data_IF_772669694805
#
_entry.id   IF_772669694805
#
_cell.length_a   1.000
_cell.length_b   1.000
_cell.length_c   1.000
_cell.angle_alpha   90.00
_cell.angle_beta   90.00
_cell.angle_gamma   90.00
#
_symmetry.space_group_name_H-M   'P 1'
#
loop_
_entity.id
_entity.type
_entity.pdbx_description
1 polymer ?
#
# COMPACT_ATOMS: atom_id res chain seq x y z
N UNK A 1 -1.28 -13.69 18.92
CA UNK A 1 -0.46 -12.39 18.93
C UNK A 1 -1.77 -11.12 17.55
N UNK A 2 -2.50 -10.68 17.71
CA UNK A 2 -3.08 -10.22 16.74
C UNK A 2 -2.44 -8.71 16.66
N UNK A 3 -2.03 -8.55 15.02
CA UNK A 3 -1.19 -7.27 15.00
C UNK A 3 -1.95 -6.83 14.38
N UNK A 4 -3.18 -6.45 14.04
CA UNK A 4 -3.91 -5.58 13.90
C UNK A 4 -4.84 -5.14 14.91
N UNK A 5 -5.06 -3.76 15.27
CA UNK A 5 -6.31 -3.71 16.08
C UNK A 5 -7.36 -2.82 14.62
N UNK A 6 -8.60 -4.02 15.05
CA UNK A 6 -9.51 -3.19 14.39
C UNK A 6 -10.45 -2.04 14.83
N UNK A 7 -10.44 -1.63 13.65
CA UNK A 7 -11.68 -0.30 14.02
C UNK A 7 -10.53 0.74 14.51
N UNK A 8 -9.68 0.54 14.60
CA UNK A 8 -8.50 2.06 14.68
C UNK A 8 -7.97 2.94 14.46
N UNK A 9 -8.30 2.55 12.68
CA UNK A 9 -7.66 3.57 11.91
C UNK A 9 -8.25 5.09 12.02
N UNK A 10 -7.29 5.78 11.85
CA UNK A 10 -7.58 7.27 12.00
C UNK A 10 -8.12 7.94 10.76
N UNK A 11 -7.63 7.44 9.70
CA UNK A 11 -8.15 7.31 8.39
C UNK A 11 -9.34 7.40 8.34
N UNK A 12 -10.80 6.67 8.85
CA UNK A 12 -11.75 6.34 8.63
C UNK A 12 -13.15 7.26 9.61
N UNK A 13 -12.24 8.01 10.36
CA UNK A 13 -12.44 9.31 11.42
C UNK A 13 -13.98 8.73 12.14
N UNK A 14 -13.77 7.26 12.74
CA UNK A 14 -14.07 6.15 13.11
C UNK A 14 -13.91 6.47 14.92
N UNK A 15 -14.96 5.93 15.74
CA UNK A 15 -14.44 5.31 16.93
C UNK A 15 -15.03 4.47 17.60
N UNK A 16 -14.81 3.82 18.51
CA UNK A 16 -15.75 3.23 19.17
C UNK A 16 -16.11 3.62 20.29
N UNK A 17 -17.83 3.05 20.87
CA UNK A 17 -18.16 3.47 22.22
C UNK A 17 -17.65 3.22 23.55
N UNK A 18 -16.43 2.13 23.59
CA UNK A 18 -15.98 1.48 24.72
C UNK A 18 -14.72 0.90 24.20
N UNK A 19 -14.10 0.17 24.80
CA UNK A 19 -12.84 -0.53 24.94
C UNK A 19 -13.41 -1.60 23.80
N UNK A 20 -13.06 -2.03 22.42
CA UNK A 20 -13.16 -3.07 21.68
C UNK A 20 -12.50 -4.68 21.71
N UNK A 21 -13.39 -5.25 21.32
CA UNK A 21 -12.78 -6.77 21.55
C UNK A 21 -11.43 -6.81 20.41
N UNK A 22 -10.39 -7.17 21.57
CA UNK A 22 -8.89 -7.11 20.25
C UNK A 22 -9.06 -8.14 18.97
N UNK A 23 -10.35 -8.93 18.98
CA UNK A 23 -10.30 -9.95 17.37
C UNK A 23 -11.16 -9.20 16.28
N UNK A 24 -12.11 -8.85 17.35
CA UNK A 24 -13.47 -8.29 16.26
C UNK A 24 -13.33 -6.60 15.84
N UNK A 25 -12.61 -5.91 16.85
CA UNK A 25 -13.09 -4.71 16.80
C UNK A 25 -14.42 -4.08 17.79
N UNK A 26 -15.27 -4.93 17.82
CA UNK A 26 -16.70 -4.44 18.55
C UNK A 26 -16.49 -4.29 19.92
N UNK A 27 -16.96 -3.42 19.94
CA UNK A 27 -17.19 -2.96 21.86
C UNK A 27 -17.83 -4.04 22.36
N UNK A 28 -17.22 -4.79 23.71
CA UNK A 28 -18.00 -5.89 24.28
C UNK A 28 -19.17 -5.75 24.52
N UNK A 29 -19.61 -4.78 24.72
CA UNK A 29 -21.45 -4.79 24.76
C UNK A 29 -21.64 -3.63 23.50
N UNK A 30 -21.60 -4.60 22.30
CA UNK A 30 -22.23 -4.46 21.14
C UNK A 30 -24.07 -4.17 21.51
N UNK A 31 -24.58 -2.99 20.99
CA UNK A 31 -26.04 -2.77 21.01
C UNK A 31 -26.70 -3.20 19.70
N UNK A 32 -27.67 -3.81 19.72
CA UNK A 32 -28.65 -3.50 18.67
C UNK A 32 -29.60 -2.39 17.70
N UNK A 33 -29.09 -1.51 16.91
CA UNK A 33 -29.52 -0.16 16.75
C UNK A 33 -28.40 0.65 16.78
N UNK A 34 -27.66 0.47 16.91
CA UNK A 34 -26.04 1.58 17.60
C UNK A 34 -25.56 2.25 16.05
N UNK A 35 -26.24 3.52 16.37
CA UNK A 35 -25.98 3.93 15.41
C UNK A 35 -24.59 4.79 15.87
N UNK A 36 -23.68 4.43 16.21
CA UNK A 36 -22.18 4.80 16.71
C UNK A 36 -21.18 5.27 15.66
N UNK A 37 -20.47 5.74 16.11
CA UNK A 37 -19.23 6.92 14.88
C UNK A 37 -18.33 5.41 14.53
N UNK A 38 -18.20 4.32 15.20
CA UNK A 38 -17.38 3.09 14.29
C UNK A 38 -18.02 2.57 13.09
N UNK A 39 -17.27 1.91 12.52
CA UNK A 39 -17.00 1.36 11.30
C UNK A 39 -18.51 0.21 11.02
N UNK A 40 -18.57 -0.20 11.86
CA UNK A 40 -19.64 -1.29 11.71
C UNK A 40 -21.14 -0.48 11.94
N UNK A 41 -21.45 0.79 12.81
CA UNK A 41 -22.50 1.38 12.94
C UNK A 41 -22.64 2.50 11.79
N UNK A 42 -21.55 2.80 11.35
CA UNK A 42 -21.75 3.63 10.20
C UNK A 42 -21.79 2.92 8.71
N UNK A 43 -21.35 1.81 8.74
CA UNK A 43 -21.95 0.63 7.49
C UNK A 43 -23.48 0.42 7.50
N UNK A 44 -23.92 -0.07 8.77
CA UNK A 44 -25.32 -0.44 9.25
C UNK A 44 -26.27 0.72 8.53
N UNK A 45 -25.90 2.06 8.68
CA UNK A 45 -26.55 3.35 8.36
C UNK A 45 -25.99 3.43 6.64
N UNK A 46 -25.27 3.83 6.25
CA UNK A 46 -24.42 3.99 5.27
C UNK A 46 -24.26 3.10 3.70
N UNK A 47 -24.30 2.10 4.27
CA UNK A 47 -24.18 1.30 3.26
C UNK A 47 -22.46 1.09 2.75
N UNK A 48 -22.41 1.03 1.54
CA UNK A 48 -21.73 1.04 0.41
C UNK A 48 -21.17 2.66 0.82
N UNK A 49 -21.99 3.80 1.27
CA UNK A 49 -21.17 4.69 0.86
C UNK A 49 -19.65 5.18 2.28
N UNK A 50 -19.83 4.14 3.13
CA UNK A 50 -18.75 3.79 3.84
C UNK A 50 -17.44 2.84 3.88
N UNK A 51 -17.57 2.30 2.46
CA UNK A 51 -16.46 1.54 2.22
C UNK A 51 -14.97 1.73 1.96
N UNK A 52 -15.02 3.27 1.71
CA UNK A 52 -13.87 3.72 1.89
C UNK A 52 -13.45 4.68 2.61
N UNK A 53 -12.57 4.77 3.24
CA UNK A 53 -12.12 5.88 4.36
C UNK A 53 -12.49 7.53 3.93
N UNK A 54 -13.12 8.24 4.50
CA UNK A 54 -13.32 9.60 4.50
C UNK A 54 -12.17 10.39 4.80
N UNK A 55 -11.93 12.02 4.47
CA UNK A 55 -13.02 12.22 3.01
C UNK A 55 -11.84 11.31 2.22
N UNK A 56 -12.98 10.91 0.87
CA UNK A 56 -12.49 9.96 0.03
C UNK A 56 -11.57 10.76 -1.12
N UNK A 57 -10.67 10.39 -1.89
CA UNK A 57 -10.00 11.16 -2.77
C UNK A 57 -9.12 12.44 -2.45
N UNK A 58 -9.40 13.22 -0.99
CA UNK A 58 -8.62 13.89 -0.31
C UNK A 58 -7.42 13.43 0.29
N UNK A 59 -7.88 12.22 0.63
CA UNK A 59 -6.46 11.71 2.28
C UNK A 59 -6.38 10.12 1.28
N UNK A 60 -5.03 9.74 2.03
CA UNK A 60 -4.18 8.47 1.34
C UNK A 60 -4.42 8.01 2.65
N UNK A 61 -5.15 6.85 3.07
CA UNK A 61 -5.30 6.14 4.11
C UNK A 61 -3.61 4.56 3.97
N UNK A 62 -3.15 5.02 4.95
CA UNK A 62 -2.31 3.78 5.49
C UNK A 62 -2.93 2.76 6.66
N UNK A 63 -2.52 1.19 6.21
CA UNK A 63 -2.92 0.07 6.98
C UNK A 63 -2.16 0.16 8.89
N UNK A 64 -3.05 0.60 9.39
CA UNK A 64 -2.99 0.12 11.12
C UNK A 64 -2.81 -1.65 11.54
N UNK A 65 -2.51 -2.05 10.53
CA UNK A 65 -2.31 -3.25 10.88
C UNK A 65 -0.86 -3.18 11.19
N UNK A 66 -0.20 -3.64 12.65
CA UNK A 66 0.57 -4.43 12.92
C UNK A 66 0.92 -5.52 11.84
N UNK A 67 2.26 -6.21 11.35
CA UNK A 67 2.50 -6.67 10.29
C UNK A 67 3.26 -7.98 10.59
N UNK A 68 3.51 -9.38 11.08
CA UNK A 68 4.07 -10.42 11.62
C UNK A 68 5.62 -10.44 10.67
N UNK A 69 5.47 -9.45 9.33
CA UNK A 69 6.83 -9.21 9.26
C UNK A 69 6.89 -7.84 8.50
N UNK A 70 7.33 -7.36 8.43
CA UNK A 70 8.05 -6.30 7.25
C UNK A 70 9.21 -5.99 7.07
N UNK A 71 9.38 -4.85 6.23
CA UNK A 71 11.10 -4.22 5.62
C UNK A 71 12.18 -4.45 6.84
N UNK A 72 11.97 -4.26 8.12
CA UNK A 72 12.71 -4.31 8.98
C UNK A 72 13.52 -5.79 9.21
N UNK A 73 12.14 -7.06 9.00
CA UNK A 73 12.66 -8.24 9.55
C UNK A 73 13.52 -9.02 8.00
N UNK A 74 13.79 -7.59 6.63
CA UNK A 74 14.53 -8.22 5.71
C UNK A 74 15.87 -7.87 5.70
N UNK A 75 16.82 -8.78 5.37
CA UNK A 75 18.30 -8.22 5.58
C UNK A 75 19.09 -8.79 4.20
N UNK A 76 19.13 -7.50 3.55
CA UNK A 76 20.18 -7.67 2.51
C UNK A 76 21.63 -7.85 2.60
N UNK A 77 21.88 -9.16 2.83
CA UNK A 77 23.51 -9.21 2.75
C UNK A 77 24.26 -9.70 1.79
N UNK A 78 24.81 -8.30 1.03
CA UNK A 78 25.75 -8.42 -0.35
C UNK A 78 26.97 -9.41 -0.12
N UNK A 79 27.59 -9.63 -1.03
CA UNK A 79 28.89 -9.91 -1.04
C UNK A 79 29.76 -8.60 -1.61
N UNK A 80 31.08 -8.44 -1.31
CA UNK A 80 32.32 -7.86 -1.22
C UNK A 80 32.67 -8.41 -2.65
N UNK A 81 32.56 -9.59 -3.14
CA UNK A 81 33.14 -10.38 -4.39
C UNK A 81 32.62 -10.90 -4.73
N UNK A 82 32.69 -11.19 -6.69
CA UNK A 82 31.96 -11.61 -7.59
C UNK A 82 31.17 -10.97 -7.80
N UNK A 83 31.46 -10.48 -9.70
CA UNK A 83 30.46 -10.03 -10.36
C UNK A 83 29.40 -11.27 -10.99
N UNK A 84 28.07 -11.03 -10.95
CA UNK A 84 27.25 -11.38 -11.71
C UNK A 84 26.82 -10.46 -12.55
N UNK A 85 26.57 -11.22 -14.00
CA UNK A 85 26.16 -10.18 -15.00
C UNK A 85 26.89 -9.76 -15.72
N UNK A 86 28.21 -9.52 -15.17
CA UNK A 86 29.07 -8.74 -16.31
C UNK A 86 30.32 -9.12 -15.78
N UNK A 87 31.83 -9.02 -15.98
CA UNK A 87 32.60 -9.29 -15.81
C UNK A 87 33.42 -8.61 -14.34
N UNK A 88 33.92 -9.20 -14.03
CA UNK A 88 34.36 -9.23 -12.47
C UNK A 88 35.73 -8.29 -12.46
N UNK A 89 36.16 -6.86 -13.02
CA UNK A 89 36.64 -6.58 -12.68
C UNK A 89 36.52 -4.93 -12.17
N UNK A 90 36.97 -3.88 -11.36
CA UNK A 90 36.59 -2.69 -11.19
C UNK A 90 36.36 -1.60 -12.20
N UNK A 91 37.22 -1.54 -12.99
CA UNK A 91 36.62 -0.64 -14.30
C UNK A 91 35.42 -1.16 -15.34
N UNK A 92 35.24 -2.26 -14.89
CA UNK A 92 33.59 -2.62 -15.86
C UNK A 92 32.79 -2.54 -14.94
N UNK A 93 32.85 -3.49 -13.51
CA UNK A 93 31.56 -3.57 -12.83
C UNK A 93 31.14 -2.19 -11.66
N UNK A 94 31.03 -1.54 -12.50
CA UNK A 94 30.57 -0.04 -11.72
C UNK A 94 29.12 0.01 -12.05
N UNK A 95 28.45 0.56 -10.68
CA UNK A 95 27.22 0.85 -10.34
C UNK A 95 26.40 1.78 -11.51
N UNK A 96 27.41 2.35 -13.03
CA UNK A 96 26.79 3.25 -13.80
C UNK A 96 25.93 1.76 -15.01
N UNK A 97 26.56 0.43 -14.63
CA UNK A 97 26.58 -0.37 -16.13
C UNK A 97 25.92 -1.68 -15.19
N UNK A 98 25.19 -0.93 -14.53
CA UNK A 98 24.10 -1.98 -13.78
C UNK A 98 22.55 -1.86 -14.54
N UNK A 99 21.89 -3.15 -15.39
CA UNK A 99 21.20 -2.84 -16.23
C UNK A 99 19.72 -3.08 -15.70
N UNK A 100 18.96 -1.89 -15.31
CA UNK A 100 17.61 -2.42 -14.54
C UNK A 100 16.16 -2.43 -15.65
N UNK A 101 16.54 -3.23 -16.66
CA UNK A 101 15.69 -3.68 -17.74
C UNK A 101 14.80 -4.75 -17.15
N UNK A 102 13.54 -4.62 -17.15
CA UNK A 102 12.83 -5.58 -17.11
C UNK A 102 11.55 -6.04 -18.07
N UNK A 103 11.10 -7.05 -17.87
CA UNK A 103 9.34 -7.28 -18.63
C UNK A 103 8.49 -7.58 -17.81
N UNK A 104 7.68 -7.35 -18.05
CA UNK A 104 5.75 -7.56 -17.43
C UNK A 104 5.24 -8.10 -18.51
N UNK A 105 3.99 -8.84 -17.92
CA UNK A 105 2.77 -9.43 -18.52
C UNK A 105 3.10 -10.97 -18.81
N UNK A 106 1.77 -11.43 -18.62
CA UNK A 106 1.58 -12.53 -19.28
C UNK A 106 2.75 -13.48 -19.86
N UNK A 107 2.82 -12.95 -20.73
CA UNK A 107 3.97 -13.61 -22.07
C UNK A 107 5.40 -12.89 -22.28
N UNK A 108 5.65 -11.77 -20.75
CA UNK A 108 6.71 -11.19 -20.81
C UNK A 108 6.74 -9.89 -21.59
N UNK A 109 5.46 -9.50 -22.64
CA UNK A 109 5.76 -8.74 -23.88
C UNK A 109 6.39 -7.32 -23.43
N UNK A 110 5.28 -6.88 -22.31
CA UNK A 110 5.44 -5.41 -22.00
C UNK A 110 7.38 -5.52 -21.31
N UNK A 111 8.37 -4.45 -22.44
CA UNK A 111 9.46 -4.55 -21.72
C UNK A 111 9.68 -3.18 -21.32
N UNK A 112 10.27 -2.89 -20.23
CA UNK A 112 10.50 -1.79 -19.18
C UNK A 112 11.99 -1.45 -19.30
N UNK A 113 12.01 -0.18 -18.76
CA UNK A 113 13.69 0.58 -18.64
C UNK A 113 14.39 0.43 -17.27
N UNK A 114 13.00 0.63 -16.51
CA UNK A 114 12.84 0.79 -15.04
C UNK A 114 12.10 -0.40 -14.31
N UNK A 115 12.27 -1.13 -13.55
CA UNK A 115 12.14 -2.19 -12.91
C UNK A 115 10.69 -1.57 -11.99
N UNK A 116 9.88 -0.63 -12.02
CA UNK A 116 9.16 0.14 -11.05
C UNK A 116 8.23 0.62 -12.37
N UNK A 117 6.33 0.53 -12.14
CA UNK A 117 5.34 1.52 -12.70
C UNK A 117 4.27 1.78 -11.49
N UNK A 118 3.46 2.73 -12.11
CA UNK A 118 2.13 3.18 -11.41
C UNK A 118 1.46 2.25 -11.07
N UNK A 119 0.74 1.98 -10.36
CA UNK A 119 -0.65 1.18 -9.62
C UNK A 119 -1.54 1.33 -10.32
N UNK A 120 -2.42 1.00 -10.34
CA UNK A 120 -4.23 1.09 -10.07
C UNK A 120 -4.87 2.04 -9.39
N UNK A 121 -4.58 3.20 -9.78
CA UNK A 121 -5.08 4.92 -8.78
C UNK A 121 -6.83 5.07 -9.09
N UNK A 122 -7.22 4.34 -9.77
CA UNK A 122 -8.58 5.18 -10.52
C UNK A 122 -10.06 4.76 -9.74
N UNK A 123 -9.40 4.11 -8.53
CA UNK A 123 -10.49 4.24 -7.47
C UNK A 123 -10.82 5.07 -6.97
N UNK A 124 -9.86 6.42 -7.32
CA UNK A 124 -9.94 7.49 -6.21
C UNK A 124 -10.14 8.89 -7.47
N UNK A 125 -10.62 9.87 -6.69
CA UNK A 125 -10.51 11.37 -8.00
C UNK A 125 -9.47 12.07 -7.69
N UNK A 126 -8.27 11.00 -6.80
CA UNK A 126 -7.10 11.64 -7.50
C UNK A 126 -5.80 11.24 -8.88
N UNK A 127 -6.51 9.94 -9.20
CA UNK A 127 -5.91 9.92 -10.21
C UNK A 127 -6.23 11.07 -11.53
N UNK A 128 -7.76 11.23 -11.57
CA UNK A 128 -8.09 12.14 -12.64
C UNK A 128 -7.63 13.66 -12.21
N UNK A 129 -7.45 13.92 -11.03
CA UNK A 129 -6.92 14.99 -10.44
C UNK A 129 -5.04 15.72 -10.81
N UNK A 130 -4.78 14.29 -10.64
CA UNK A 130 -2.48 14.20 -11.09
C UNK A 130 -2.46 13.80 -12.14
N UNK A 131 -3.63 13.63 -12.86
CA UNK A 131 -3.13 11.93 -14.66
C UNK A 131 -2.20 12.72 -14.82
N UNK A 132 -1.94 13.95 -15.29
CA UNK A 132 -0.59 14.54 -16.42
C UNK A 132 0.32 14.53 -15.52
N UNK A 133 0.49 14.17 -14.53
CA UNK A 133 1.67 14.41 -13.69
C UNK A 133 2.31 13.29 -13.56
N UNK A 134 1.42 12.30 -13.02
CA UNK A 134 1.96 10.68 -12.97
C UNK A 134 2.11 10.36 -14.30
N UNK A 135 1.45 10.61 -15.31
CA UNK A 135 1.35 10.30 -16.74
C UNK A 135 3.05 10.49 -17.30
N UNK A 136 2.82 11.71 -17.00
CA UNK A 136 4.61 12.58 -17.28
C UNK A 136 5.51 11.52 -16.77
N UNK A 137 5.38 11.65 -15.46
CA UNK A 137 6.07 10.93 -14.61
C UNK A 137 6.73 9.66 -15.09
N UNK A 138 5.79 8.84 -15.44
CA UNK A 138 6.11 7.35 -15.64
C UNK A 138 6.66 7.84 -17.21
N UNK A 139 6.14 8.03 -18.21
CA UNK A 139 6.55 8.34 -19.52
C UNK A 139 8.07 8.54 -19.44
N UNK A 140 8.55 9.52 -18.83
CA UNK A 140 9.89 10.17 -18.61
C UNK A 140 11.09 8.83 -18.09
N UNK A 141 10.04 8.09 -17.11
CA UNK A 141 11.41 6.93 -16.34
C UNK A 141 11.49 5.83 -17.12
N UNK A 142 10.74 5.61 -17.79
CA UNK A 142 10.85 4.21 -19.15
C UNK A 142 9.94 3.08 -19.12
#
# INVERSE_FOLDING_TARGET
MSFSKPNYSAATLTSTRFTPAPVSGICVTCVDGCEGPCEIGRSALKGREVLYPIPFGKITAGSEKDYPVDFSHFNIQGTAVGAVGIEADPDIARFSNVDTKTAVGADGGIKMDFPVFTGAVGSTDISRINWDEVAIGAAISG
#
